data_IF_361422423973
#
_entry.id   IF_361422423973
#
_cell.length_a   1.000
_cell.length_b   1.000
_cell.length_c   1.000
_cell.angle_alpha   90.00
_cell.angle_beta   90.00
_cell.angle_gamma   90.00
#
_symmetry.space_group_name_H-M   'P 1'
#
loop_
_entity.id
_entity.type
_entity.pdbx_description
1 polymer ?
#
# COMPACT_ATOMS: atom_id res chain seq x y z
N UNK A 1 -65.86 40.15 -4.42
CA UNK A 1 -64.92 40.84 -5.06
C UNK A 1 -63.62 39.68 -4.71
N UNK A 2 -62.77 38.87 -5.94
CA UNK A 2 -61.83 38.07 -6.14
C UNK A 2 -61.26 37.45 -4.67
N UNK A 3 -61.62 36.01 -4.56
CA UNK A 3 -61.23 34.92 -4.08
C UNK A 3 -60.02 34.31 -4.41
N UNK A 4 -59.33 34.52 -3.66
CA UNK A 4 -57.77 32.94 -3.72
C UNK A 4 -57.03 33.26 -4.79
N UNK A 5 -55.91 33.55 -5.13
CA UNK A 5 -54.55 33.69 -5.43
C UNK A 5 -53.46 33.30 -4.69
N UNK A 6 -53.21 32.34 -3.77
CA UNK A 6 -52.05 32.18 -3.16
C UNK A 6 -51.40 30.77 -3.19
N UNK A 7 -51.76 29.34 -4.02
CA UNK A 7 -51.69 28.65 -3.64
C UNK A 7 -50.56 27.82 -4.74
N UNK A 8 -49.76 28.28 -5.50
CA UNK A 8 -49.42 28.07 -6.95
C UNK A 8 -47.59 27.67 -6.53
N UNK A 9 -47.09 28.44 -5.39
CA UNK A 9 -45.96 28.66 -4.92
C UNK A 9 -45.56 27.84 -3.83
N UNK A 10 -45.88 27.23 -3.01
CA UNK A 10 -45.86 26.37 -1.86
C UNK A 10 -45.64 24.85 -2.32
N UNK A 11 -46.49 24.30 -3.52
CA UNK A 11 -46.37 23.30 -3.26
C UNK A 11 -44.98 22.83 -4.58
N UNK A 12 -44.45 24.15 -5.33
CA UNK A 12 -42.90 23.73 -5.83
C UNK A 12 -42.23 23.97 -5.09
N UNK A 13 -42.05 24.86 -4.00
CA UNK A 13 -41.17 24.91 -3.12
C UNK A 13 -40.91 23.47 -2.28
N UNK A 14 -41.92 22.98 -1.81
CA UNK A 14 -42.11 21.49 -1.35
C UNK A 14 -41.46 20.18 -1.93
N UNK A 15 -41.83 20.64 -3.80
CA UNK A 15 -40.98 19.69 -4.26
C UNK A 15 -39.50 19.92 -4.29
N UNK A 16 -39.00 20.86 -4.97
CA UNK A 16 -37.94 21.63 -4.95
C UNK A 16 -36.58 21.28 -3.58
N UNK A 17 -37.79 21.13 -2.19
CA UNK A 17 -37.19 20.66 -1.02
C UNK A 17 -37.09 18.78 -0.95
N UNK A 18 -38.17 18.19 -1.32
CA UNK A 18 -37.54 16.89 -1.56
C UNK A 18 -36.55 16.68 -2.26
N UNK A 19 -36.54 17.08 -3.51
CA UNK A 19 -35.47 17.05 -4.36
C UNK A 19 -34.08 17.39 -4.06
N UNK A 20 -33.97 18.34 -2.94
CA UNK A 20 -32.61 18.38 -2.38
C UNK A 20 -32.20 17.34 -1.49
N UNK A 21 -33.64 16.93 -0.94
CA UNK A 21 -32.98 16.28 0.45
C UNK A 21 -32.69 14.56 -0.03
N UNK A 22 -33.47 13.92 -1.39
CA UNK A 22 -32.88 12.86 -1.96
C UNK A 22 -31.52 12.99 -2.41
N UNK A 23 -31.09 14.21 -3.36
CA UNK A 23 -29.76 14.72 -3.98
C UNK A 23 -29.30 14.15 -2.68
N UNK A 24 -29.20 15.04 -1.73
CA UNK A 24 -28.20 14.85 -0.36
C UNK A 24 -28.08 13.62 0.27
N UNK A 25 -29.00 12.82 0.00
CA UNK A 25 -29.06 11.13 0.93
C UNK A 25 -28.43 10.44 -0.92
N UNK A 26 -28.45 10.61 -1.79
CA UNK A 26 -27.93 10.25 -2.46
C UNK A 26 -26.22 10.06 -2.59
N UNK A 27 -25.91 11.23 -2.40
CA UNK A 27 -24.40 11.84 -2.63
C UNK A 27 -24.05 11.08 -1.13
N UNK A 28 -24.65 11.40 -0.01
CA UNK A 28 -23.82 10.39 1.17
C UNK A 28 -23.76 9.18 1.26
N UNK A 29 -24.61 8.40 0.27
CA UNK A 29 -24.63 6.91 -0.11
C UNK A 29 -23.59 7.02 -0.79
N UNK A 30 -23.36 7.30 -2.04
CA UNK A 30 -22.21 7.20 -3.23
C UNK A 30 -20.98 7.36 -2.56
N UNK A 31 -20.72 8.92 -1.44
CA UNK A 31 -18.99 8.99 -0.51
C UNK A 31 -18.75 7.41 -0.02
N UNK A 32 -19.74 6.85 0.99
CA UNK A 32 -19.89 5.55 1.76
C UNK A 32 -19.32 4.72 0.56
N UNK A 33 -19.61 4.68 -0.68
CA UNK A 33 -19.54 3.15 -1.48
C UNK A 33 -17.78 3.50 -2.05
N UNK A 34 -17.53 4.60 -2.55
CA UNK A 34 -16.45 5.39 -3.20
C UNK A 34 -15.43 5.27 -2.06
N UNK A 35 -15.76 5.19 -0.97
CA UNK A 35 -14.46 5.06 -0.20
C UNK A 35 -13.91 4.03 0.22
N UNK A 36 -14.75 2.76 0.39
CA UNK A 36 -14.68 1.39 -0.08
C UNK A 36 -13.55 1.15 -1.18
N UNK A 37 -14.12 1.63 -1.99
CA UNK A 37 -13.16 1.03 -3.23
C UNK A 37 -12.06 1.74 -3.53
N UNK A 38 -11.79 2.91 -2.75
CA UNK A 38 -10.96 3.24 -2.96
C UNK A 38 -9.53 2.93 -1.73
N UNK A 39 -10.45 2.51 -0.37
CA UNK A 39 -9.02 1.70 0.23
C UNK A 39 -8.68 0.56 -0.14
N UNK A 40 -9.72 -0.30 -0.91
CA UNK A 40 -9.62 -1.82 -1.29
C UNK A 40 -8.32 -1.33 -2.46
N UNK A 41 -8.45 -0.38 -3.56
CA UNK A 41 -7.51 0.10 -4.45
C UNK A 41 -5.87 0.47 -3.68
N UNK A 42 -6.14 1.16 -2.62
CA UNK A 42 -4.77 1.53 -1.82
C UNK A 42 -4.21 0.53 -1.04
N UNK A 43 -5.02 -0.42 -0.62
CA UNK A 43 -4.43 -1.92 0.46
C UNK A 43 -3.78 -2.93 -0.78
N UNK A 44 -4.34 -2.98 -2.12
CA UNK A 44 -4.05 -3.92 -3.17
C UNK A 44 -2.63 -3.17 -3.37
N UNK A 45 -2.28 -1.97 -3.59
CA UNK A 45 -1.18 -0.94 -3.94
C UNK A 45 -0.10 -1.35 -3.11
N UNK A 46 -0.58 -1.70 -2.02
CA UNK A 46 0.33 -1.85 -0.53
C UNK A 46 0.80 -3.13 -0.88
N UNK A 47 0.23 -4.01 -1.01
CA UNK A 47 0.22 -5.52 -1.20
C UNK A 47 1.36 -5.40 -2.48
N UNK A 48 1.39 -4.88 -3.39
CA UNK A 48 2.07 -5.57 -4.34
C UNK A 48 3.19 -4.56 -3.87
N UNK A 49 3.30 -3.55 -3.19
CA UNK A 49 4.61 -3.18 -3.10
C UNK A 49 5.52 -3.62 -2.15
N UNK A 50 4.98 -4.09 -1.34
CA UNK A 50 5.23 -5.02 0.01
C UNK A 50 6.06 -6.35 -0.83
N UNK A 51 5.59 -7.15 -1.60
CA UNK A 51 5.54 -8.11 -2.42
C UNK A 51 6.95 -7.96 -3.55
N UNK A 52 7.24 -6.91 -4.13
CA UNK A 52 7.80 -6.02 -4.53
C UNK A 52 9.44 -6.10 -3.81
N UNK A 53 9.05 -5.86 -2.95
CA UNK A 53 10.45 -5.58 -1.91
C UNK A 53 10.80 -6.83 -1.48
N UNK A 54 9.70 -7.40 -1.01
CA UNK A 54 10.15 -8.53 -0.60
C UNK A 54 10.61 -9.97 -0.99
N UNK A 55 10.11 -9.67 -2.80
CA UNK A 55 11.22 -10.92 -3.72
C UNK A 55 12.35 -10.34 -3.90
N UNK A 56 12.79 -8.63 -3.85
CA UNK A 56 14.06 -7.83 -4.08
C UNK A 56 15.01 -8.35 -2.61
N UNK A 57 14.62 -7.77 -1.68
CA UNK A 57 15.21 -8.83 -0.41
C UNK A 57 15.49 -10.14 -0.48
N UNK A 58 14.51 -11.22 -0.76
CA UNK A 58 14.77 -12.33 -0.97
C UNK A 58 16.12 -12.56 -2.32
N UNK A 59 16.11 -11.99 -3.82
CA UNK A 59 17.42 -11.78 -4.56
C UNK A 59 18.47 -11.55 -3.74
N UNK A 60 18.32 -10.19 -2.83
CA UNK A 60 19.87 -9.69 -2.43
C UNK A 60 20.19 -11.18 -1.88
N UNK A 61 19.21 -11.89 -1.02
CA UNK A 61 19.95 -12.91 0.07
C UNK A 61 20.23 -14.33 -0.99
N UNK A 62 19.72 -14.10 -1.90
CA UNK A 62 20.20 -15.48 -2.52
C UNK A 62 21.55 -14.89 -3.48
N UNK A 63 21.63 -13.98 -3.98
CA UNK A 63 22.97 -13.61 -4.88
C UNK A 63 24.09 -13.57 -3.86
N UNK A 64 23.54 -13.91 -2.44
CA UNK A 64 24.86 -13.58 -1.38
C UNK A 64 25.09 -14.78 -0.86
N UNK A 65 24.08 -15.66 -1.04
CA UNK A 65 24.41 -17.31 -0.94
C UNK A 65 25.54 -17.48 -2.11
N UNK A 66 25.28 -17.08 -2.66
CA UNK A 66 26.33 -17.49 -4.06
C UNK A 66 27.66 -16.43 -3.96
N UNK A 67 28.01 -15.61 -2.75
CA UNK A 67 29.01 -15.04 -3.09
C UNK A 67 30.41 -15.43 -1.76
N UNK A 68 30.81 -15.86 -2.33
CA UNK A 68 32.05 -16.89 -1.84
C UNK A 68 33.03 -16.44 -1.17
N UNK A 69 32.64 -14.83 -0.82
CA UNK A 69 33.61 -14.08 -0.22
C UNK A 69 33.25 -14.02 1.33
N UNK A 70 32.41 -14.51 1.73
CA UNK A 70 32.11 -14.10 3.39
C UNK A 70 31.75 -15.77 3.59
N UNK A 71 32.28 -15.65 4.95
CA UNK A 71 31.69 -17.24 5.70
C UNK A 71 30.54 -17.21 6.21
N UNK A 72 30.38 -16.17 6.78
CA UNK A 72 28.79 -15.82 7.33
C UNK A 72 28.67 -14.40 7.06
N UNK A 73 27.44 -13.76 7.21
CA UNK A 73 26.90 -12.54 6.83
C UNK A 73 25.54 -11.87 8.16
N UNK A 74 26.35 -11.27 8.70
CA UNK A 74 25.49 -10.82 10.01
C UNK A 74 24.69 -9.91 9.61
N UNK A 75 24.57 -9.01 7.96
CA UNK A 75 23.26 -8.41 7.88
C UNK A 75 23.80 -7.31 6.83
N UNK A 76 22.97 -6.24 6.42
CA UNK A 76 23.24 -5.84 5.68
C UNK A 76 23.22 -4.23 5.67
N UNK A 77 23.90 -3.26 5.18
CA UNK A 77 23.77 -1.84 5.61
C UNK A 77 22.53 -1.53 4.70
N UNK A 78 22.32 -0.45 4.84
CA UNK A 78 21.00 0.86 4.58
C UNK A 78 21.48 0.86 2.91
N UNK A 79 22.74 0.87 2.36
CA UNK A 79 22.82 0.58 1.11
C UNK A 79 23.22 -0.64 0.35
N UNK A 80 22.90 -1.53 0.81
CA UNK A 80 22.59 -2.93 0.35
C UNK A 80 24.11 -3.54 0.74
N UNK A 81 24.96 -3.28 0.79
CA UNK A 81 26.23 -3.86 1.03
C UNK A 81 26.40 -4.99 2.38
N UNK A 82 26.57 -6.26 1.89
CA UNK A 82 26.68 -6.86 2.86
C UNK A 82 27.84 -6.72 3.67
N UNK A 83 27.83 -7.12 5.24
CA UNK A 83 28.89 -7.14 6.20
C UNK A 83 28.70 -8.21 7.06
N UNK A 84 29.72 -9.01 7.37
CA UNK A 84 30.04 -10.13 8.08
C UNK A 84 31.42 -10.61 8.23
N UNK A 85 31.49 -12.01 8.67
CA UNK A 85 32.50 -12.49 8.83
C UNK A 85 33.43 -13.09 7.53
N UNK A 86 34.35 -12.79 7.15
CA UNK A 86 35.10 -13.32 5.85
C UNK A 86 35.80 -14.62 5.94
N UNK A 87 36.23 -15.38 5.40
CA UNK A 87 37.01 -16.61 5.35
C UNK A 87 38.27 -16.44 5.97
N UNK A 88 39.03 -15.27 4.96
CA UNK A 88 40.00 -14.59 5.56
C UNK A 88 40.13 -14.69 7.38
N UNK A 89 38.94 -14.15 7.74
CA UNK A 89 39.16 -13.72 9.60
C UNK A 89 38.69 -14.49 10.07
N UNK A 90 38.13 -15.64 9.32
CA UNK A 90 38.09 -17.05 10.65
C UNK A 90 39.46 -17.66 10.48
N UNK A 91 40.34 -17.34 9.66
CA UNK A 91 41.84 -17.86 9.82
C UNK A 91 41.54 -19.36 8.87
N UNK A 92 40.49 -19.40 8.42
CA UNK A 92 40.54 -20.94 7.31
C UNK A 92 41.11 -20.24 6.07
N UNK A 93 42.23 -20.47 5.68
CA UNK A 93 42.43 -20.57 4.31
C UNK A 93 42.11 -21.84 3.60
N UNK A 94 41.54 -21.40 2.40
CA UNK A 94 40.53 -22.91 1.33
C UNK A 94 41.36 -24.13 2.05
N UNK A 95 42.78 -24.26 1.68
CA UNK A 95 43.33 -25.27 1.69
C UNK A 95 44.68 -25.20 2.71
N UNK A 96 44.61 -24.77 4.13
CA UNK A 96 45.73 -25.59 4.96
C UNK A 96 45.27 -26.95 5.24
N UNK A 97 45.75 -27.49 4.19
CA UNK A 97 45.98 -29.23 3.98
C UNK A 97 46.42 -29.62 5.62
N UNK A 98 45.44 -30.56 5.13
CA UNK A 98 45.59 -31.86 5.96
C UNK A 98 46.77 -32.59 6.14
N UNK A 99 47.43 -32.18 6.24
CA UNK A 99 48.87 -33.49 6.79
C UNK A 99 48.66 -34.19 7.82
#
# INVERSE_FOLDING_TARGET
MRGGLADGNIAAGAQLAADRQAAFYCMEYTKAYQGKAAFAKQKKQQRRARQKKETRDNLAKEEILQDDRFFFIAGYTSGGAPYGVTWEEMGLKPWEENE
#
